data_IF_674945512911
#
_entry.id   IF_674945512911
#
_cell.length_a   1.000
_cell.length_b   1.000
_cell.length_c   1.000
_cell.angle_alpha   90.00
_cell.angle_beta   90.00
_cell.angle_gamma   90.00
#
_symmetry.space_group_name_H-M   'P 1'
#
loop_
_entity.id
_entity.type
_entity.pdbx_description
1 polymer ?
#
# COMPACT_ATOMS: atom_id res chain seq x y z
N UNK A 1 3.12 1.91 14.26
CA UNK A 1 2.00 2.02 13.20
C UNK A 1 3.25 3.00 12.48
N UNK A 2 2.67 2.16 10.60
CA UNK A 2 3.79 3.42 10.12
C UNK A 2 3.07 4.17 9.08
N UNK A 3 3.18 5.11 8.29
CA UNK A 3 3.00 5.91 7.13
C UNK A 3 3.51 6.81 6.36
N UNK A 4 3.94 6.51 4.91
CA UNK A 4 4.23 6.92 4.07
C UNK A 4 3.28 7.80 3.19
N UNK A 5 3.62 9.18 3.17
CA UNK A 5 3.03 10.39 2.67
C UNK A 5 3.31 10.29 1.62
N UNK A 6 2.78 9.98 -0.02
CA UNK A 6 3.33 9.85 -1.18
C UNK A 6 3.21 11.27 -1.84
N UNK A 7 4.48 11.72 -2.11
CA UNK A 7 4.07 13.45 -3.08
C UNK A 7 4.37 13.25 -4.39
N UNK A 8 5.07 11.95 -4.76
CA UNK A 8 5.70 11.90 -6.52
C UNK A 8 4.86 11.32 -7.60
N UNK A 9 3.37 10.55 -6.70
CA UNK A 9 3.09 9.52 -7.49
C UNK A 9 1.58 10.56 -7.75
N UNK A 10 0.75 9.90 -9.17
CA UNK A 10 -0.36 10.38 -9.95
C UNK A 10 -1.36 9.69 -9.29
N UNK A 11 -1.20 8.31 -8.60
CA UNK A 11 -1.91 7.90 -8.37
C UNK A 11 -2.29 7.47 -6.75
N UNK A 12 -1.34 7.49 -6.04
CA UNK A 12 -1.25 7.24 -4.64
C UNK A 12 -1.12 8.15 -3.61
N UNK A 13 -1.77 9.08 -2.95
CA UNK A 13 -1.44 9.80 -2.12
C UNK A 13 -1.14 9.31 -0.64
N UNK A 14 -1.34 8.61 0.31
CA UNK A 14 -1.21 7.92 1.22
C UNK A 14 -1.16 6.17 1.41
N UNK A 15 0.03 5.93 1.94
CA UNK A 15 -0.20 4.02 2.47
C UNK A 15 0.22 4.23 4.10
N UNK A 16 -0.80 3.36 4.71
CA UNK A 16 -0.71 3.32 6.16
C UNK A 16 -0.60 2.08 6.61
N UNK A 17 0.34 1.45 7.30
CA UNK A 17 0.50 0.32 7.91
C UNK A 17 -0.50 0.04 8.97
N UNK A 18 -1.56 -0.91 9.22
CA UNK A 18 -1.99 -0.95 10.81
C UNK A 18 -1.95 -2.43 11.26
N UNK A 19 -2.32 -2.43 12.37
CA UNK A 19 -2.70 -4.10 13.18
C UNK A 19 -3.42 -4.81 11.80
N UNK A 20 -2.89 -6.38 12.41
CA UNK A 20 -3.74 -7.45 11.45
C UNK A 20 -3.54 -7.06 10.39
N UNK A 21 -2.21 -7.14 9.79
CA UNK A 21 -1.71 -6.90 8.41
C UNK A 21 -2.76 -6.25 7.40
N UNK A 22 -3.23 -5.56 7.96
CA UNK A 22 -3.93 -4.55 7.36
C UNK A 22 -3.15 -3.23 6.87
N UNK A 23 -3.58 -2.68 5.51
CA UNK A 23 -2.79 -1.29 4.81
C UNK A 23 -3.84 -0.89 3.71
N UNK A 24 -3.66 0.67 4.89
CA UNK A 24 -4.73 1.42 4.81
C UNK A 24 -4.17 2.28 3.00
N UNK A 25 -4.94 2.30 1.51
CA UNK A 25 -4.37 3.13 0.80
C UNK A 25 -5.23 4.51 0.39
N UNK A 26 -4.66 5.34 0.52
CA UNK A 26 -5.75 6.77 0.35
C UNK A 26 -5.15 7.16 -1.39
N UNK A 27 -5.99 7.23 -2.59
CA UNK A 27 -6.06 6.99 -3.75
C UNK A 27 -5.94 9.11 -4.20
N UNK A 28 -5.10 9.39 -5.16
CA UNK A 28 -5.40 10.67 -5.53
C UNK A 28 -6.89 11.11 -6.01
N UNK A 29 -7.56 9.90 -6.73
CA UNK A 29 -8.73 9.82 -7.45
C UNK A 29 -10.20 10.11 -6.61
N UNK A 30 -9.96 10.14 -5.69
CA UNK A 30 -11.18 10.61 -4.68
C UNK A 30 -11.09 10.71 -2.97
N UNK A 31 -10.20 10.88 -2.86
CA UNK A 31 -9.66 11.13 -1.16
C UNK A 31 -10.42 10.39 -0.33
N UNK A 32 -10.88 9.15 -1.10
CA UNK A 32 -10.72 8.29 0.24
C UNK A 32 -9.94 7.17 0.45
N UNK A 33 -9.98 6.52 1.64
CA UNK A 33 -8.85 5.29 1.98
C UNK A 33 -9.52 4.27 1.97
N UNK A 34 -8.88 3.62 0.97
CA UNK A 34 -9.07 2.06 1.12
C UNK A 34 -8.59 0.99 1.95
N UNK A 35 -9.13 0.16 2.59
CA UNK A 35 -8.03 -1.47 3.94
C UNK A 35 -8.03 -2.41 2.41
N UNK A 36 -6.77 -2.73 2.68
CA UNK A 36 -6.48 -4.16 1.83
C UNK A 36 -6.15 -5.25 3.00
N UNK A 37 -5.81 -5.80 3.36
CA UNK A 37 -5.71 -7.23 4.27
C UNK A 37 -4.37 -8.04 3.46
N UNK A 38 -3.25 -8.28 4.11
CA UNK A 38 -2.14 -9.02 3.54
C UNK A 38 -2.78 -10.45 3.32
N UNK A 39 -2.53 -11.09 3.15
CA UNK A 39 -2.51 -12.48 2.90
C UNK A 39 -2.10 -13.46 4.35
N UNK A 40 -0.87 -13.30 4.77
CA UNK A 40 -0.55 -13.40 5.77
C UNK A 40 1.12 -12.25 5.92
N UNK A 41 1.29 -12.97 7.12
CA UNK A 41 2.29 -11.71 7.88
C UNK A 41 3.95 -12.34 7.12
N UNK A 42 4.18 -13.05 6.28
CA UNK A 42 4.99 -13.05 5.20
C UNK A 42 4.41 -11.98 3.73
N UNK A 43 3.10 -12.35 3.39
CA UNK A 43 2.66 -10.75 2.23
C UNK A 43 3.16 -10.02 2.73
N UNK A 44 2.96 -9.44 3.89
CA UNK A 44 2.78 -8.29 5.05
C UNK A 44 4.25 -7.50 5.32
N UNK A 45 5.13 -8.18 5.28
CA UNK A 45 6.81 -8.12 5.45
C UNK A 45 6.64 -7.55 4.36
N UNK A 46 6.76 -8.31 3.31
CA UNK A 46 6.81 -8.44 1.75
C UNK A 46 6.41 -6.77 1.27
N UNK A 47 5.09 -6.73 1.66
CA UNK A 47 4.90 -5.33 1.00
C UNK A 47 4.83 -4.20 1.74
N UNK A 48 5.33 -4.30 3.42
CA UNK A 48 6.02 -3.39 3.89
C UNK A 48 7.37 -2.79 3.59
N UNK A 49 8.32 -4.23 3.55
CA UNK A 49 9.43 -3.80 3.06
C UNK A 49 9.84 -3.20 1.53
N UNK A 50 8.60 -3.20 0.70
CA UNK A 50 8.49 -2.70 -0.79
C UNK A 50 8.40 -1.39 -0.92
N UNK A 51 7.51 -0.93 0.44
CA UNK A 51 7.01 0.18 -0.03
C UNK A 51 7.64 1.28 0.62
N UNK A 52 8.53 0.88 2.13
CA UNK A 52 9.40 1.82 2.45
C UNK A 52 10.60 1.56 1.10
N UNK A 53 10.99 0.37 0.43
CA UNK A 53 12.30 1.03 -0.73
C UNK A 53 11.87 1.51 -2.22
N UNK A 54 10.62 1.71 -2.27
CA UNK A 54 9.83 2.48 -3.16
C UNK A 54 9.83 3.87 -2.93
N UNK A 55 9.60 4.01 -1.71
CA UNK A 55 9.79 5.82 -0.76
C UNK A 55 10.88 5.81 -1.27
N UNK A 56 11.74 5.16 -0.90
CA UNK A 56 13.28 5.84 -0.64
C UNK A 56 13.90 5.94 -1.88
N UNK A 57 13.47 5.22 -3.12
CA UNK A 57 13.97 5.42 -4.15
C UNK A 57 13.25 6.35 -4.81
N UNK A 58 12.18 6.84 -4.72
CA UNK A 58 11.29 7.69 -4.76
C UNK A 58 10.58 6.96 -6.54
N UNK A 59 10.52 5.79 -6.62
CA UNK A 59 9.86 5.41 -7.74
C UNK A 59 8.21 5.28 -7.59
N UNK A 60 7.68 3.99 -8.52
CA UNK A 60 6.02 4.60 -8.48
C UNK A 60 5.56 3.64 -7.39
N UNK A 61 4.74 4.51 -6.69
CA UNK A 61 4.16 3.63 -5.75
C UNK A 61 2.91 2.82 -6.55
N UNK A 62 1.89 3.54 -7.62
CA UNK A 62 1.10 2.83 -7.82
C UNK A 62 1.69 1.22 -8.83
N UNK A 63 2.57 1.54 -9.40
CA UNK A 63 3.14 0.60 -9.89
C UNK A 63 3.20 -0.93 -8.71
N UNK A 64 3.98 -0.20 -7.97
CA UNK A 64 3.96 -1.43 -6.63
C UNK A 64 2.90 -2.07 -6.31
N UNK A 65 1.92 -1.14 -5.77
CA UNK A 65 0.44 -1.15 -5.06
C UNK A 65 -0.28 -2.07 -6.02
N UNK A 66 -0.36 -2.01 -7.67
CA UNK A 66 -0.74 -2.63 -8.34
C UNK A 66 0.10 -3.99 -8.68
N UNK A 67 0.89 -4.43 -8.68
CA UNK A 67 1.87 -5.38 -8.49
C UNK A 67 1.35 -6.30 -7.11
N UNK A 68 1.24 -5.78 -6.16
CA UNK A 68 0.77 -6.28 -4.91
C UNK A 68 -0.63 -7.02 -4.99
N UNK A 69 -1.76 -6.45 -5.74
CA UNK A 69 -3.09 -6.05 -5.95
C UNK A 69 -2.94 -7.82 -6.91
N UNK A 70 -2.34 -7.47 -7.97
CA UNK A 70 -2.32 -8.48 -9.04
C UNK A 70 -1.75 -9.89 -8.63
N UNK A 71 -0.82 -10.11 -7.64
CA UNK A 71 -0.25 -11.02 -7.32
C UNK A 71 -0.64 -11.53 -5.75
N UNK A 72 -1.68 -10.95 -5.51
CA UNK A 72 -3.07 -11.37 -4.49
C UNK A 72 -1.83 -11.13 -2.91
N UNK A 73 -1.05 -10.86 -2.76
CA UNK A 73 -0.44 -10.03 -1.76
C UNK A 73 -1.41 -9.15 -0.45
N UNK A 74 -2.05 -8.36 -1.65
CA UNK A 74 -2.82 -7.32 -1.02
C UNK A 74 -4.31 -7.41 -1.70
N UNK A 75 -5.23 -7.79 -0.39
CA UNK A 75 -6.75 -7.87 -0.75
C UNK A 75 -7.57 -6.96 -0.52
N UNK A 76 -8.69 -6.11 -1.22
CA UNK A 76 -9.19 -5.23 -0.99
C UNK A 76 -10.45 -5.95 -0.10
N UNK A 77 -10.75 -5.17 1.32
CA UNK A 77 -11.62 -5.66 2.20
C UNK A 77 -12.85 -4.40 1.75
N UNK A 78 -13.49 -5.62 1.73
CA UNK A 78 -15.14 -5.41 1.25
C UNK A 78 -15.56 -4.91 2.96
N UNK A 79 -16.46 -3.11 2.45
CA UNK A 79 -17.16 -2.93 3.71
C UNK A 79 -18.16 -2.93 3.68
#
# INVERSE_FOLDING_TARGET
>A
MKEFKITNSSAIRNVKFKENNIVSIKFTSNDQEYDFKARDQEAYDYVTHGVEKTYAKKESMGKFINAMRSSDRLVEIEN
#
